data_IF_236801847391
#
_entry.id   IF_236801847391
#
_cell.length_a   1.000
_cell.length_b   1.000
_cell.length_c   1.000
_cell.angle_alpha   90.00
_cell.angle_beta   90.00
_cell.angle_gamma   90.00
#
_symmetry.space_group_name_H-M   'P 1'
#
loop_
_entity.id
_entity.type
_entity.pdbx_description
1 polymer ?
#
# COMPACT_ATOMS: atom_id res chain seq x y z
N UNK A 1 3.75 15.11 -16.57
CA UNK A 1 4.71 15.53 -15.06
C UNK A 1 4.08 13.28 -14.46
N UNK A 2 5.24 13.47 -13.77
CA UNK A 2 5.15 12.16 -13.32
C UNK A 2 5.48 12.26 -11.32
N UNK A 3 5.28 11.92 -10.90
CA UNK A 3 4.71 11.67 -9.07
C UNK A 3 4.92 10.22 -8.80
N UNK A 4 5.64 9.99 -7.43
CA UNK A 4 6.06 9.09 -6.53
C UNK A 4 5.19 8.99 -5.13
N UNK A 5 4.43 8.16 -4.81
CA UNK A 5 4.79 8.07 -3.12
C UNK A 5 5.32 7.21 -2.81
N UNK A 6 6.51 7.55 -1.78
CA UNK A 6 7.78 6.88 -1.12
C UNK A 6 7.27 6.92 0.44
N UNK A 7 7.30 5.60 0.99
CA UNK A 7 7.62 5.72 2.25
C UNK A 7 8.29 4.41 3.20
N UNK A 8 9.58 5.23 3.72
CA UNK A 8 9.90 4.23 4.59
C UNK A 8 11.19 3.38 3.36
N UNK A 9 11.56 4.60 2.39
CA UNK A 9 12.52 4.13 1.24
C UNK A 9 11.75 3.11 0.22
N UNK A 10 10.40 2.57 0.45
CA UNK A 10 9.60 1.54 -0.11
C UNK A 10 8.83 2.96 -1.08
N UNK A 11 8.93 2.25 -2.82
CA UNK A 11 7.45 3.00 -3.59
C UNK A 11 6.42 2.30 -3.39
N UNK A 12 5.42 2.83 -3.14
CA UNK A 12 4.24 2.69 -2.57
C UNK A 12 3.11 2.82 -3.82
N UNK A 13 3.43 3.77 -4.21
CA UNK A 13 2.90 3.82 -5.66
C UNK A 13 3.30 4.97 -6.51
N UNK A 14 3.21 5.21 -8.17
CA UNK A 14 3.69 6.17 -9.62
C UNK A 14 2.45 6.13 -9.84
N UNK A 15 2.41 7.59 -10.76
CA UNK A 15 1.86 8.10 -11.43
C UNK A 15 2.02 9.12 -12.61
N UNK A 16 1.10 9.28 -13.73
CA UNK A 16 1.65 10.09 -14.45
C UNK A 16 0.41 11.36 -14.71
N UNK A 17 0.26 12.29 -15.39
CA UNK A 17 -0.53 13.53 -16.00
C UNK A 17 -0.18 14.42 -16.06
N UNK A 18 -1.04 15.41 -17.16
CA UNK A 18 -0.62 16.44 -17.64
C UNK A 18 -0.46 17.34 -16.87
N UNK A 19 -0.27 17.76 -15.70
CA UNK A 19 -0.39 18.20 -14.19
C UNK A 19 -0.07 17.81 -13.28
N UNK A 20 0.88 18.69 -12.57
CA UNK A 20 1.50 18.29 -10.91
C UNK A 20 0.37 17.67 -10.13
N UNK A 21 -0.51 18.03 -9.74
CA UNK A 21 -1.58 18.05 -9.26
C UNK A 21 -2.39 16.51 -9.64
N UNK A 22 -2.60 16.71 -10.87
CA UNK A 22 -2.87 14.95 -12.00
C UNK A 22 -2.07 13.76 -11.42
N UNK A 23 -0.69 13.89 -11.70
CA UNK A 23 0.22 12.76 -11.67
C UNK A 23 0.51 12.10 -9.93
N UNK A 24 0.04 13.25 -9.15
CA UNK A 24 0.55 13.23 -7.65
C UNK A 24 -1.26 12.33 -6.94
N UNK A 25 -2.40 12.78 -7.90
CA UNK A 25 -3.09 11.98 -7.06
C UNK A 25 -3.51 11.08 -7.88
N UNK A 26 -2.82 10.66 -9.33
CA UNK A 26 -2.98 9.33 -9.89
C UNK A 26 -1.81 8.67 -9.10
N UNK A 27 -0.30 8.85 -8.65
CA UNK A 27 0.55 8.53 -7.33
C UNK A 27 -0.19 7.64 -6.29
N UNK A 28 -1.02 8.69 -5.89
CA UNK A 28 -1.78 8.59 -4.63
C UNK A 28 -3.08 7.27 -4.21
N UNK A 29 -3.31 7.42 -5.80
CA UNK A 29 -4.79 6.32 -5.80
C UNK A 29 -3.80 5.32 -6.29
N UNK A 30 -2.91 4.93 -7.29
CA UNK A 30 -1.90 3.79 -7.23
C UNK A 30 -1.63 3.45 -5.57
N UNK A 31 -0.88 3.75 -4.48
CA UNK A 31 -0.86 3.67 -3.67
C UNK A 31 -1.88 3.03 -2.94
N UNK A 32 -2.39 3.71 -2.59
CA UNK A 32 -3.95 3.11 -2.20
C UNK A 32 -4.33 1.60 -2.86
N UNK A 33 -4.49 1.82 -3.65
CA UNK A 33 -4.73 0.90 -4.42
C UNK A 33 -4.06 -0.87 -4.19
N UNK A 34 -2.83 -0.62 -3.79
CA UNK A 34 -1.71 -1.51 -3.68
C UNK A 34 -1.84 -1.52 -2.04
N UNK A 35 -1.92 -0.81 -1.19
CA UNK A 35 -2.02 -0.84 0.22
C UNK A 35 -0.68 -1.43 0.78
N UNK A 36 0.15 -1.14 -0.26
CA UNK A 36 2.02 -2.13 0.12
C UNK A 36 2.40 -1.92 1.93
N UNK A 37 1.80 -1.03 2.48
CA UNK A 37 1.75 -0.70 3.89
C UNK A 37 0.90 -1.63 4.70
N UNK A 38 0.23 -2.28 4.11
CA UNK A 38 -0.65 -3.57 4.96
C UNK A 38 0.45 -4.33 5.45
N UNK A 39 1.54 -4.92 4.07
CA UNK A 39 1.95 -6.15 4.08
C UNK A 39 3.21 -6.16 4.89
N UNK A 40 3.45 -5.20 5.40
CA UNK A 40 4.83 -5.07 6.59
C UNK A 40 3.62 -4.75 7.92
N UNK A 41 2.29 -5.00 8.12
CA UNK A 41 1.58 -4.92 8.89
C UNK A 41 2.19 -6.19 9.51
N UNK A 42 2.29 -6.18 10.82
CA UNK A 42 2.83 -7.54 11.56
C UNK A 42 1.47 -8.58 11.40
N UNK A 43 0.97 -9.26 10.84
CA UNK A 43 0.14 -10.38 10.98
C UNK A 43 -0.65 -10.63 12.17
N UNK A 44 -2.15 -9.94 11.95
CA UNK A 44 -2.76 -10.26 13.47
C UNK A 44 -2.54 -11.57 13.65
N UNK A 45 -2.74 -11.70 14.98
CA UNK A 45 -2.37 -13.28 15.08
C UNK A 45 -3.81 -14.14 14.95
N UNK A 46 -3.55 -14.68 14.07
CA UNK A 46 -4.89 -15.48 13.56
C UNK A 46 -5.06 -16.31 14.71
N UNK A 47 -6.59 -16.62 14.97
CA UNK A 47 -7.03 -16.92 15.79
C UNK A 47 -7.07 -18.80 15.09
N UNK A 48 -5.62 -19.86 15.52
CA UNK A 48 -5.44 -21.00 15.17
C UNK A 48 -6.24 -21.44 15.98
N UNK A 49 -7.46 -21.96 15.89
CA UNK A 49 -8.26 -23.60 15.95
C UNK A 49 -7.69 -24.10 17.34
N UNK A 50 -8.27 -23.95 18.23
CA UNK A 50 -8.42 -24.42 19.26
C UNK A 50 -9.43 -25.69 18.90
N UNK A 51 -9.09 -26.69 18.08
CA UNK A 51 -9.17 -28.08 18.05
C UNK A 51 -8.81 -28.96 19.45
N UNK A 52 -9.03 -28.21 20.52
CA UNK A 52 -9.17 -29.18 21.62
C UNK A 52 -9.76 -30.74 21.24
N UNK A 53 -8.44 -31.34 21.06
CA UNK A 53 -9.33 -33.15 21.31
C UNK A 53 -9.70 -33.44 22.39
N UNK A 54 -10.37 -34.81 22.36
CA UNK A 54 -10.85 -35.55 23.21
C UNK A 54 -11.74 -36.03 23.86
#
# INVERSE_FOLDING_TARGET
FIAKVIWDNAELGAGEGSSKKQAETAAALAALRSRLWEKDAPAAPSPETESAGS
#
